data_IF_239792860000
#
_entry.id   IF_239792860000
#
_cell.length_a   1.000
_cell.length_b   1.000
_cell.length_c   1.000
_cell.angle_alpha   90.00
_cell.angle_beta   90.00
_cell.angle_gamma   90.00
#
_symmetry.space_group_name_H-M   'P 1'
#
loop_
_entity.id
_entity.type
_entity.pdbx_description
1 polymer ?
#
# COMPACT_ATOMS: atom_id res chain seq x y z
N UNK A 1 -59.67 3.60 34.05
CA UNK A 1 -58.75 3.35 33.67
C UNK A 1 -58.15 4.31 32.52
N UNK A 2 -57.06 5.09 33.55
CA UNK A 2 -55.97 4.05 33.42
C UNK A 2 -55.16 4.14 32.29
N UNK A 3 -54.15 4.49 31.93
CA UNK A 3 -52.95 3.94 31.56
C UNK A 3 -52.04 5.58 30.13
N UNK A 4 -51.89 6.20 30.70
CA UNK A 4 -50.44 6.66 30.98
C UNK A 4 -49.44 5.93 30.32
N UNK A 5 -48.87 6.94 29.11
CA UNK A 5 -47.60 7.05 29.27
C UNK A 5 -47.00 8.20 28.58
N UNK A 6 -46.43 9.61 28.18
CA UNK A 6 -45.76 9.87 27.57
C UNK A 6 -44.47 9.05 27.01
N UNK A 7 -44.23 9.34 25.70
CA UNK A 7 -42.77 8.87 25.00
C UNK A 7 -42.49 9.69 24.83
N UNK A 8 -41.53 10.86 25.20
CA UNK A 8 -40.34 11.39 24.91
C UNK A 8 -39.18 11.25 24.42
N UNK A 9 -39.16 10.64 23.86
CA UNK A 9 -37.55 9.83 23.19
C UNK A 9 -36.71 10.72 23.50
N UNK A 10 -35.85 10.45 23.97
CA UNK A 10 -34.78 11.46 24.47
C UNK A 10 -34.07 11.59 22.84
N UNK A 11 -33.72 13.24 22.72
CA UNK A 11 -32.72 13.61 21.84
C UNK A 11 -31.15 13.07 22.02
N UNK A 12 -30.72 12.06 20.96
CA UNK A 12 -29.96 11.36 20.89
C UNK A 12 -28.68 12.76 21.17
N UNK A 13 -27.73 12.67 22.03
CA UNK A 13 -26.24 13.48 21.93
C UNK A 13 -25.93 13.57 20.32
N UNK A 14 -26.34 14.10 19.44
CA UNK A 14 -25.50 14.46 18.18
C UNK A 14 -24.19 14.59 18.81
N UNK A 15 -23.55 13.88 18.89
CA UNK A 15 -22.12 14.04 18.70
C UNK A 15 -21.42 14.13 17.30
N UNK A 16 -21.69 15.72 17.06
CA UNK A 16 -20.88 16.20 16.33
C UNK A 16 -19.54 15.58 16.52
N UNK A 17 -19.23 14.49 15.66
CA UNK A 17 -18.08 14.70 15.08
C UNK A 17 -17.11 15.26 14.45
N UNK A 18 -16.66 16.39 14.76
CA UNK A 18 -16.20 17.11 13.92
C UNK A 18 -16.34 16.97 12.25
N UNK A 19 -17.01 17.19 11.61
CA UNK A 19 -16.95 16.71 9.97
C UNK A 19 -15.30 17.19 9.49
N UNK A 20 -14.83 16.10 9.43
CA UNK A 20 -13.36 16.27 9.21
C UNK A 20 -13.67 16.55 7.14
N UNK A 21 -13.91 17.75 7.15
CA UNK A 21 -14.05 18.27 5.83
C UNK A 21 -12.74 17.18 5.20
N UNK A 22 -13.52 16.57 4.12
CA UNK A 22 -12.61 15.02 3.54
C UNK A 22 -11.21 14.96 2.49
N UNK A 23 -10.77 17.05 3.41
CA UNK A 23 -9.35 17.46 2.24
C UNK A 23 -8.77 18.19 2.92
N UNK A 24 -8.96 18.78 4.31
CA UNK A 24 -7.98 19.59 5.32
C UNK A 24 -7.20 18.66 5.98
N UNK A 25 -5.87 19.23 5.68
CA UNK A 25 -4.54 18.23 5.92
C UNK A 25 -4.73 19.18 7.35
N UNK A 26 -5.29 19.37 7.90
CA UNK A 26 -5.18 20.49 9.00
C UNK A 26 -4.43 19.37 10.72
N UNK A 27 -3.54 20.09 10.85
CA UNK A 27 -2.85 19.66 12.05
C UNK A 27 -3.47 19.70 13.57
N UNK A 28 -3.48 19.24 14.37
CA UNK A 28 -2.65 17.70 14.53
C UNK A 28 -3.52 16.55 13.87
N UNK A 29 -4.55 16.34 13.71
CA UNK A 29 -5.36 15.36 12.91
C UNK A 29 -4.59 14.18 12.04
N UNK A 30 -3.63 14.67 11.38
CA UNK A 30 -2.58 13.75 10.43
C UNK A 30 -1.21 13.37 10.66
N UNK A 31 -1.49 13.27 12.49
CA UNK A 31 -0.31 12.80 13.32
C UNK A 31 -0.51 11.10 13.51
N UNK A 32 0.64 10.72 13.22
CA UNK A 32 0.75 9.08 13.18
C UNK A 32 -0.28 8.44 14.68
N UNK A 33 0.02 9.07 15.90
CA UNK A 33 -1.04 8.85 17.17
C UNK A 33 -2.92 9.13 16.76
N UNK A 34 -2.75 10.26 16.07
CA UNK A 34 -3.97 10.87 16.16
C UNK A 34 -4.72 9.71 14.95
N UNK A 35 -4.37 9.25 14.26
CA UNK A 35 -4.82 8.74 13.04
C UNK A 35 -4.61 6.89 13.69
N UNK A 36 -4.10 6.47 14.31
CA UNK A 36 -4.17 4.98 14.80
C UNK A 36 -5.32 5.12 15.75
N UNK A 37 -5.58 5.98 16.88
CA UNK A 37 -6.78 6.39 17.32
C UNK A 37 -8.38 6.53 16.10
N UNK A 38 -8.31 7.07 15.49
CA UNK A 38 -9.30 7.25 14.54
C UNK A 38 -9.53 5.87 13.72
N UNK A 39 -8.12 5.25 13.37
CA UNK A 39 -8.16 3.87 12.49
C UNK A 39 -9.08 2.64 13.12
N UNK A 40 -8.55 2.74 14.57
CA UNK A 40 -9.32 1.97 15.32
C UNK A 40 -11.16 1.78 15.61
N UNK A 41 -11.45 3.10 15.62
CA UNK A 41 -12.71 3.67 15.10
C UNK A 41 -13.46 3.45 14.17
N UNK A 42 -12.39 2.71 13.14
CA UNK A 42 -13.22 2.34 11.38
C UNK A 42 -13.47 3.85 10.63
N UNK A 43 -12.82 5.16 11.29
CA UNK A 43 -13.27 6.52 10.95
C UNK A 43 -12.46 7.19 9.95
N UNK A 44 -11.12 6.72 9.15
CA UNK A 44 -10.08 6.66 8.63
C UNK A 44 -10.68 7.81 7.80
N UNK A 45 -9.70 9.31 7.75
CA UNK A 45 -9.70 10.27 7.05
C UNK A 45 -9.79 9.77 5.69
N UNK A 46 -10.46 10.97 4.97
CA UNK A 46 -9.89 11.41 3.01
C UNK A 46 -8.69 12.02 2.88
N UNK A 47 -8.25 11.77 2.41
CA UNK A 47 -8.04 10.44 1.25
C UNK A 47 -7.42 9.38 2.00
N UNK A 48 -7.77 8.13 2.18
CA UNK A 48 -7.44 6.59 2.64
C UNK A 48 -5.80 6.42 2.12
N UNK A 49 -5.87 6.79 1.13
CA UNK A 49 -4.32 6.62 0.53
C UNK A 49 -2.98 7.26 1.26
N UNK A 50 -3.62 8.61 1.86
CA UNK A 50 -2.88 9.32 2.11
C UNK A 50 -2.50 8.94 3.96
N UNK A 51 -3.73 8.03 4.76
CA UNK A 51 -3.40 8.42 5.56
C UNK A 51 -3.03 6.56 6.11
N UNK A 52 -3.54 6.00 5.22
CA UNK A 52 -2.77 4.79 4.93
C UNK A 52 -0.92 4.67 4.99
N UNK A 53 -0.66 5.50 3.79
CA UNK A 53 0.65 5.83 3.65
C UNK A 53 1.66 5.97 4.84
N UNK A 54 1.25 7.08 5.66
CA UNK A 54 1.38 7.82 7.16
C UNK A 54 1.33 6.30 8.04
N UNK A 55 0.12 5.58 7.65
CA UNK A 55 0.07 4.91 9.34
C UNK A 55 1.50 3.75 8.72
N UNK A 56 1.55 3.13 7.74
CA UNK A 56 2.62 1.99 6.94
C UNK A 56 3.97 2.69 6.94
N UNK A 57 4.25 3.72 7.79
CA UNK A 57 5.09 4.65 7.87
C UNK A 57 5.89 4.77 5.98
N UNK A 58 5.35 4.48 4.83
CA UNK A 58 5.15 4.79 3.71
C UNK A 58 5.96 6.13 3.33
N UNK A 59 4.79 7.44 3.74
CA UNK A 59 4.98 8.42 3.49
C UNK A 59 5.20 9.29 5.36
N UNK A 60 6.09 10.76 5.54
CA UNK A 60 6.22 11.38 6.43
C UNK A 60 4.61 11.84 6.65
N UNK A 61 4.44 11.99 7.74
CA UNK A 61 2.97 13.05 8.14
C UNK A 61 3.13 14.82 7.45
N UNK A 62 2.03 15.25 6.96
CA UNK A 62 2.12 16.54 5.98
C UNK A 62 2.57 18.03 6.68
N UNK A 63 3.03 17.95 8.08
CA UNK A 63 4.78 18.55 8.59
C UNK A 63 5.58 18.55 8.20
N UNK A 64 5.84 17.35 7.54
CA UNK A 64 7.34 17.14 6.81
C UNK A 64 7.59 16.96 5.71
N UNK A 65 8.79 17.12 5.13
CA UNK A 65 8.61 17.04 3.63
C UNK A 65 8.68 15.82 2.88
N UNK A 66 7.03 15.60 2.29
CA UNK A 66 6.72 14.70 1.78
C UNK A 66 6.98 14.12 0.26
N UNK A 67 7.56 15.62 -0.40
CA UNK A 67 7.70 15.51 -1.59
C UNK A 67 9.48 14.85 -2.11
N UNK A 68 10.48 15.20 -0.91
CA UNK A 68 11.56 15.02 -1.26
C UNK A 68 11.89 13.15 -0.77
N UNK A 69 11.13 12.82 0.45
CA UNK A 69 10.78 11.69 0.27
C UNK A 69 10.03 10.63 -0.51
N UNK A 70 8.77 10.92 -1.29
CA UNK A 70 8.59 10.61 -2.19
C UNK A 70 9.41 10.36 -3.29
N UNK A 71 10.11 11.32 -3.58
CA UNK A 71 11.45 10.93 -4.61
C UNK A 71 12.12 10.03 -3.93
N UNK A 72 12.69 9.99 -3.34
CA UNK A 72 14.03 9.21 -2.98
C UNK A 72 13.30 7.91 -2.91
N UNK A 73 11.90 7.46 -2.15
CA UNK A 73 11.27 6.28 -2.62
C UNK A 73 11.37 5.48 -3.72
N UNK A 74 10.44 6.67 -4.83
CA UNK A 74 10.21 6.51 -6.22
C UNK A 74 11.82 6.14 -7.02
N UNK A 75 13.26 6.69 -6.25
CA UNK A 75 14.16 6.33 -7.28
C UNK A 75 14.93 4.99 -6.48
N UNK A 76 14.68 5.01 -5.15
CA UNK A 76 15.22 3.62 -4.60
C UNK A 76 13.99 2.44 -5.36
N UNK A 77 13.27 2.12 -5.78
CA UNK A 77 12.20 1.58 -5.91
C UNK A 77 12.62 1.40 -7.51
N UNK A 78 12.72 2.38 -8.66
CA UNK A 78 13.37 2.04 -10.09
C UNK A 78 15.08 2.04 -9.66
N UNK A 79 15.96 1.93 -9.18
CA UNK A 79 17.16 1.38 -8.98
C UNK A 79 17.01 -0.05 -8.73
N UNK A 80 16.17 -0.66 -7.93
CA UNK A 80 15.89 -2.08 -7.76
C UNK A 80 15.56 -2.54 -8.44
N UNK A 81 14.45 -1.85 -9.58
CA UNK A 81 13.95 -2.51 -10.29
C UNK A 81 14.82 -3.41 -11.34
N UNK A 82 15.97 -2.26 -11.65
CA UNK A 82 16.81 -1.82 -12.57
C UNK A 82 18.03 -3.12 -12.28
N UNK A 83 18.49 -3.39 -10.88
CA UNK A 83 19.22 -4.33 -10.42
C UNK A 83 18.49 -5.61 -10.66
N UNK A 84 17.58 -5.89 -10.22
CA UNK A 84 16.90 -7.35 -10.18
C UNK A 84 16.41 -7.38 -11.58
N UNK A 85 16.54 -6.73 -12.63
CA UNK A 85 16.39 -7.48 -14.48
C UNK A 85 17.44 -7.38 -14.66
N UNK A 86 18.78 -8.00 -14.30
CA UNK A 86 20.07 -7.81 -15.08
C UNK A 86 19.85 -8.64 -15.72
N UNK A 87 19.86 -9.02 -16.86
CA UNK A 87 20.52 -9.57 -18.30
C UNK A 87 21.97 -10.60 -18.13
N UNK A 88 21.87 -11.82 -17.72
CA UNK A 88 22.68 -12.65 -17.26
C UNK A 88 23.42 -12.58 -18.54
N UNK A 89 23.45 -12.42 -20.00
CA UNK A 89 24.28 -12.23 -21.05
C UNK A 89 24.82 -11.28 -21.21
N UNK A 90 25.02 -10.05 -20.39
CA UNK A 90 25.87 -8.82 -20.82
C UNK A 90 26.93 -9.22 -19.60
N UNK A 91 26.77 -10.32 -18.97
CA UNK A 91 28.07 -10.64 -17.76
C UNK A 91 28.83 -11.21 -18.57
N UNK A 92 29.90 -10.69 -18.99
CA UNK A 92 31.33 -11.64 -19.33
C UNK A 92 32.34 -12.63 -18.71
N UNK A 93 32.03 -13.89 -19.49
CA UNK A 93 32.57 -14.93 -18.64
C UNK A 93 32.17 -15.66 -17.61
N UNK A 94 30.94 -15.72 -17.36
CA UNK A 94 29.57 -16.46 -17.20
C UNK A 94 28.67 -17.02 -17.92
N UNK A 95 28.57 -18.56 -17.61
CA UNK A 95 27.84 -19.11 -18.64
C UNK A 95 26.35 -20.25 -17.82
N UNK A 96 25.36 -20.44 -18.68
CA UNK A 96 24.38 -21.11 -18.22
C UNK A 96 24.33 -22.37 -17.77
N UNK A 97 25.82 -23.28 -17.60
CA UNK A 97 26.05 -24.22 -17.38
C UNK A 97 26.67 -24.19 -15.97
N UNK A 98 27.63 -23.10 -15.57
CA UNK A 98 28.26 -22.95 -14.30
C UNK A 98 27.64 -23.36 -13.04
N UNK A 99 28.42 -23.90 -12.46
CA UNK A 99 28.14 -24.82 -11.17
C UNK A 99 28.84 -24.00 -9.81
N UNK A 100 28.76 -22.93 -10.12
CA UNK A 100 29.29 -21.93 -9.36
C UNK A 100 27.96 -21.52 -8.28
N UNK A 101 28.20 -21.07 -6.95
CA UNK A 101 27.15 -21.05 -6.41
C UNK A 101 26.35 -19.27 -6.94
N UNK A 102 27.75 -18.80 -7.35
CA UNK A 102 27.77 -17.01 -7.53
C UNK A 102 27.23 -16.58 -8.91
N UNK A 103 27.08 -17.95 -9.33
CA UNK A 103 26.93 -17.76 -11.09
C UNK A 103 25.49 -16.76 -11.10
N UNK A 104 25.57 -15.68 -12.39
CA UNK A 104 24.69 -14.55 -12.50
C UNK A 104 23.55 -15.68 -13.34
N UNK A 105 23.88 -16.28 -14.04
CA UNK A 105 23.18 -17.78 -15.25
C UNK A 105 21.57 -18.26 -13.91
N UNK A 106 22.74 -18.71 -12.44
CA UNK A 106 22.00 -19.56 -11.29
C UNK A 106 21.24 -18.57 -10.79
N UNK A 107 21.61 -17.47 -10.38
CA UNK A 107 20.54 -15.99 -10.20
C UNK A 107 19.49 -16.24 -10.80
N UNK A 108 19.60 -15.74 -12.30
CA UNK A 108 18.54 -15.77 -13.22
C UNK A 108 17.74 -16.44 -13.25
N UNK A 109 17.94 -18.19 -12.94
CA UNK A 109 17.33 -18.83 -13.48
C UNK A 109 16.17 -19.35 -11.70
N UNK A 110 16.72 -18.95 -10.72
CA UNK A 110 16.02 -18.53 -9.46
C UNK A 110 15.09 -17.64 -9.28
N UNK A 111 15.45 -16.35 -10.31
CA UNK A 111 14.44 -15.21 -9.84
C UNK A 111 13.19 -15.25 -11.12
N UNK A 112 13.52 -16.20 -12.35
CA UNK A 112 12.59 -16.77 -13.14
C UNK A 112 11.59 -17.62 -12.76
N UNK A 113 12.33 -18.94 -11.83
CA UNK A 113 11.16 -19.81 -10.89
C UNK A 113 10.43 -18.67 -9.85
N UNK A 114 11.00 -18.19 -9.31
CA UNK A 114 10.15 -17.29 -7.88
C UNK A 114 9.09 -16.73 -9.10
N UNK A 115 9.29 -15.59 -10.21
CA UNK A 115 8.38 -14.93 -11.00
C UNK A 115 7.39 -15.91 -11.22
N UNK A 116 7.48 -16.68 -11.76
CA UNK A 116 6.67 -17.61 -11.79
C UNK A 116 6.02 -18.01 -11.25
N UNK A 117 6.14 -18.28 -10.17
CA UNK A 117 5.59 -18.79 -8.66
C UNK A 117 4.44 -17.65 -8.56
N UNK A 118 5.18 -16.38 -8.52
CA UNK A 118 4.37 -15.29 -8.10
C UNK A 118 3.37 -15.03 -9.15
N UNK A 119 3.59 -15.62 -10.74
CA UNK A 119 2.59 -14.77 -11.33
C UNK A 119 1.43 -15.98 -11.24
N UNK A 120 1.67 -17.27 -10.71
CA UNK A 120 0.43 -18.14 -10.69
C UNK A 120 -0.72 -17.54 -9.99
N UNK A 121 0.17 -16.95 -8.73
CA UNK A 121 -0.40 -16.39 -7.37
C UNK A 121 -1.08 -14.78 -7.60
N UNK A 122 -0.63 -14.51 -8.87
CA UNK A 122 -1.56 -13.11 -9.01
C UNK A 122 -3.08 -13.03 -10.30
N UNK A 123 -2.55 -14.32 -11.10
CA UNK A 123 -3.78 -14.58 -12.43
C UNK A 123 -4.73 -15.08 -10.95
N UNK A 124 -4.41 -15.79 -9.97
CA UNK A 124 -5.63 -16.45 -9.29
C UNK A 124 -5.96 -15.41 -7.70
N UNK A 125 -5.70 -14.38 -8.21
CA UNK A 125 -6.32 -13.10 -6.92
C UNK A 125 -7.16 -12.30 -7.11
N UNK A 126 -8.59 -12.86 -6.21
CA UNK A 126 -9.69 -12.10 -6.45
C UNK A 126 -10.53 -11.82 -8.05
N UNK A 127 -10.90 -13.63 -8.47
CA UNK A 127 -11.00 -13.96 -9.78
C UNK A 127 -12.47 -13.39 -10.32
N UNK A 128 -13.25 -12.75 -9.39
CA UNK A 128 -14.27 -12.17 -9.26
C UNK A 128 -14.56 -10.38 -9.29
N UNK A 129 -13.63 -10.18 -9.11
CA UNK A 129 -12.86 -8.36 -9.26
C UNK A 129 -12.20 -8.35 -10.40
N UNK A 130 -13.10 -7.30 -10.91
CA UNK A 130 -12.32 -7.13 -12.12
C UNK A 130 -11.45 -6.18 -12.66
N UNK A 131 -10.94 -5.59 -11.71
CA UNK A 131 -9.75 -5.13 -11.31
C UNK A 131 -8.51 -5.64 -11.60
N UNK A 132 -8.76 -7.05 -10.96
CA UNK A 132 -7.93 -8.08 -11.10
C UNK A 132 -7.09 -8.81 -12.32
N UNK A 133 -8.50 -8.84 -12.92
CA UNK A 133 -8.14 -9.33 -14.21
C UNK A 133 -7.67 -8.38 -15.37
N UNK A 134 -6.95 -7.36 -15.61
CA UNK A 134 -6.77 -6.33 -16.20
C UNK A 134 -4.98 -6.51 -16.12
N UNK A 135 -4.75 -6.98 -17.83
CA UNK A 135 -2.99 -7.39 -18.07
C UNK A 135 -2.32 -6.45 -17.25
N UNK A 136 -2.65 -5.20 -17.60
CA UNK A 136 -1.52 -3.54 -17.11
C UNK A 136 -1.28 -4.00 -15.76
N UNK A 137 -3.03 -4.26 -14.94
CA UNK A 137 -2.66 -4.63 -13.63
C UNK A 137 -2.03 -5.85 -13.06
N UNK A 138 -1.96 -6.89 -13.79
CA UNK A 138 -1.32 -8.45 -13.49
C UNK A 138 0.03 -8.00 -13.99
N UNK A 139 0.31 -7.31 -14.89
CA UNK A 139 2.02 -6.90 -15.12
C UNK A 139 2.52 -5.90 -13.78
N UNK A 140 1.70 -5.30 -13.55
CA UNK A 140 2.35 -4.32 -11.78
C UNK A 140 2.48 -5.06 -10.86
N UNK A 141 1.88 -6.22 -10.67
CA UNK A 141 1.59 -6.64 -9.92
C UNK A 141 2.68 -8.01 -9.57
#
# INVERSE_FOLDING_TARGET
>A
MEHNSADSSPNSPSKKFPEITDYLLDLPAWSVDSLKAIAIQQRLPRPRSLAWAILLNALPPPNMDIVSSLKAHRNFYDDLSVKLSMDPRAVIGDDPLSQDDESVWKQHFCDNELKTLILQDVVRTFPEEQYFREKDVQELM
#
